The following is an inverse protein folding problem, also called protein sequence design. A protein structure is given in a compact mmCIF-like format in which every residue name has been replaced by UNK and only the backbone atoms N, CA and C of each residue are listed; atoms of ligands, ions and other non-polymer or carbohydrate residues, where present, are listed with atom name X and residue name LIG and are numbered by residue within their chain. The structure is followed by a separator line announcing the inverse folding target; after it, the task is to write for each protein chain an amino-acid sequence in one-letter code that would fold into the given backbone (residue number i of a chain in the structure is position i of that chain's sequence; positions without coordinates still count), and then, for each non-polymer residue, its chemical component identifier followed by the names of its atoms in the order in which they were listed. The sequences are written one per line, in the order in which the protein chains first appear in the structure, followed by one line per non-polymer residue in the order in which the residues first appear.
data_IF_277873824608
#
_entry.id   IF_277873824608
#
_cell.length_a   1.000
_cell.length_b   1.000
_cell.length_c   1.000
_cell.angle_alpha   90.00
_cell.angle_beta   90.00
_cell.angle_gamma   90.00
#
_symmetry.space_group_name_H-M   'P 1'
#
loop_
_entity.id
_entity.type
_entity.pdbx_description
1 polymer ?
#
# COMPACT_ATOMS: atom_id res chain seq x y z
N UNK A 1 -14.94 -15.13 -7.96
CA UNK A 1 -14.38 -15.21 -6.39
C UNK A 1 -13.31 -14.62 -6.83
N UNK A 2 -13.21 -14.26 -5.82
CA UNK A 2 -11.92 -13.00 -4.93
C UNK A 2 -11.21 -13.88 -4.54
N UNK A 3 -9.58 -13.40 -4.59
CA UNK A 3 -8.46 -13.87 -3.83
C UNK A 3 -8.61 -14.23 -2.45
N UNK A 4 -9.68 -12.63 -2.08
CA UNK A 4 -10.19 -13.11 -0.22
C UNK A 4 -10.89 -14.15 -0.27
N UNK A 5 -11.61 -14.25 -0.96
CA UNK A 5 -12.72 -15.72 -1.15
C UNK A 5 -11.98 -17.25 -0.61
N UNK A 6 -10.92 -17.21 -1.86
CA UNK A 6 -9.88 -18.36 -2.09
C UNK A 6 -9.18 -18.58 -0.63
N UNK A 7 -8.71 -17.42 -0.12
CA UNK A 7 -8.38 -17.68 0.93
C UNK A 7 -9.18 -17.64 2.46
N UNK A 8 -10.47 -18.09 2.28
CA UNK A 8 -10.77 -18.19 3.80
C UNK A 8 -11.72 -16.29 4.43
N UNK A 9 -10.66 -15.47 3.71
CA UNK A 9 -10.92 -14.15 4.69
C UNK A 9 -12.04 -13.56 4.71
N UNK A 10 -13.29 -13.94 3.48
CA UNK A 10 -14.68 -13.31 3.22
C UNK A 10 -15.46 -14.41 2.49
N UNK A 11 -16.63 -14.32 2.78
CA UNK A 11 -17.79 -15.31 1.92
C UNK A 11 -18.23 -14.87 0.61
N UNK A 12 -18.09 -12.99 0.77
CA UNK A 12 -18.57 -12.23 -0.70
C UNK A 12 -17.43 -11.33 -0.85
N UNK A 13 -18.02 -10.69 -2.18
CA UNK A 13 -17.04 -9.62 -2.77
C UNK A 13 -17.33 -8.98 -2.01
N UNK A 14 -16.14 -7.96 -1.64
CA UNK A 14 -15.59 -6.73 -1.02
C UNK A 14 -16.25 -5.08 -2.24
N UNK A 15 -16.90 -4.19 -1.82
CA UNK A 15 -17.11 -3.35 -2.74
C UNK A 15 -15.98 -2.21 -2.14
N UNK A 16 -15.29 -1.33 -3.66
CA UNK A 16 -14.51 -0.38 -3.51
C UNK A 16 -14.78 0.44 -2.05
N UNK A 17 -15.83 0.80 -1.92
CA UNK A 17 -16.11 1.59 -0.33
C UNK A 17 -15.72 0.72 0.81
N UNK A 18 -16.17 -0.18 0.79
CA UNK A 18 -15.56 -1.06 2.33
C UNK A 18 -13.94 -1.58 2.11
N UNK A 19 -13.49 -1.37 1.13
CA UNK A 19 -11.77 -1.44 1.20
C UNK A 19 -11.31 -0.56 1.36
N UNK A 20 -11.53 0.73 0.74
CA UNK A 20 -11.20 1.84 0.89
C UNK A 20 -11.41 2.86 2.56
N UNK A 21 -12.54 2.25 3.17
CA UNK A 21 -12.67 2.88 4.58
C UNK A 21 -11.78 2.48 5.18
N UNK A 22 -11.29 1.00 5.30
CA UNK A 22 -10.28 0.55 6.43
C UNK A 22 -8.92 0.93 6.05
N UNK A 23 -8.59 1.80 4.93
CA UNK A 23 -7.47 1.78 3.84
C UNK A 23 -7.10 3.40 4.81
N UNK A 24 -5.67 3.32 5.30
CA UNK A 24 -4.94 4.56 5.47
C UNK A 24 -4.86 5.20 4.94
N UNK A 25 -4.69 6.35 4.55
CA UNK A 25 -3.88 7.09 3.28
C UNK A 25 -2.80 8.11 4.14
N UNK A 26 -1.82 7.64 4.09
CA UNK A 26 -0.74 8.17 3.97
C UNK A 26 -0.64 10.01 4.35
N UNK A 27 -1.28 10.00 3.50
CA UNK A 27 -1.65 11.86 3.22
C UNK A 27 -2.47 12.24 4.38
N UNK A 28 -4.02 11.76 4.75
CA UNK A 28 -3.89 11.73 5.82
C UNK A 28 -3.86 11.68 7.55
N UNK A 29 -3.10 10.84 7.69
CA UNK A 29 -2.48 10.28 9.11
C UNK A 29 -0.97 10.44 8.94
N UNK A 30 -0.36 11.00 10.39
CA UNK A 30 0.94 11.05 10.72
C UNK A 30 1.05 9.71 10.59
N UNK A 31 2.49 9.42 10.24
CA UNK A 31 3.16 8.18 10.92
C UNK A 31 4.25 7.81 11.94
N UNK A 32 4.91 7.42 12.68
CA UNK A 32 5.62 7.32 13.09
C UNK A 32 6.88 7.21 12.04
N UNK A 33 8.36 8.00 12.61
CA UNK A 33 9.29 8.27 12.04
C UNK A 33 10.05 6.61 11.30
N UNK A 34 10.35 5.51 11.29
CA UNK A 34 10.70 4.70 10.92
C UNK A 34 9.30 3.97 10.02
N UNK A 35 8.03 3.82 10.09
CA UNK A 35 7.30 3.87 9.19
C UNK A 35 7.09 4.68 8.06
N UNK A 36 7.25 6.10 8.03
CA UNK A 36 7.29 6.89 7.41
C UNK A 36 8.33 6.83 6.21
N UNK A 37 9.67 6.34 6.44
CA UNK A 37 10.80 5.98 6.17
C UNK A 37 11.06 4.62 4.99
N UNK A 38 9.88 3.82 5.17
CA UNK A 38 9.85 2.67 5.21
C UNK A 38 8.68 2.68 4.36
N UNK A 39 7.77 3.24 4.17
CA UNK A 39 6.26 3.72 3.67
C UNK A 39 6.69 4.67 2.07
N UNK A 40 8.04 5.23 2.33
CA UNK A 40 8.67 6.46 1.04
C UNK A 40 9.39 5.26 0.41
N UNK A 41 9.78 4.22 0.68
CA UNK A 41 10.52 3.31 -0.11
C UNK A 41 11.99 3.45 -0.18
N UNK A 42 12.22 4.62 1.15
CA UNK A 42 13.87 5.10 1.40
C UNK A 42 14.09 4.36 1.91
N UNK A 43 14.05 2.55 2.33
CA UNK A 43 14.27 1.72 3.01
C UNK A 43 15.29 1.01 1.62
N UNK A 44 16.09 0.90 1.53
CA UNK A 44 16.86 -0.02 0.39
C UNK A 44 16.58 -1.71 1.39
N UNK A 45 16.18 -2.29 0.30
CA UNK A 45 15.75 -3.93 0.39
C UNK A 45 17.01 -4.54 0.11
N UNK A 46 18.03 -5.40 1.00
CA UNK A 46 19.39 -5.76 -0.21
C UNK A 46 19.15 -6.67 -1.27
N UNK A 47 17.89 -7.70 -1.03
CA UNK A 47 17.56 -8.75 -1.76
C UNK A 47 16.62 -8.06 -3.19
N UNK A 48 16.37 -6.90 -3.54
CA UNK A 48 15.65 -6.48 -4.31
C UNK A 48 16.87 -5.84 -5.09
N UNK A 49 18.08 -5.33 -4.65
CA UNK A 49 19.20 -4.97 -5.49
C UNK A 49 19.27 -3.08 -6.07
N UNK A 50 17.69 -2.73 -6.50
CA UNK A 50 17.46 -1.71 -6.39
C UNK A 50 16.24 -1.06 -5.79
N UNK A 51 15.72 -0.56 -5.16
CA UNK A 51 14.41 -0.24 -4.84
C UNK A 51 13.79 1.12 -5.92
N UNK A 52 13.23 0.68 -6.63
CA UNK A 52 12.53 1.77 -7.43
C UNK A 52 11.73 2.52 -7.22
N UNK A 53 12.10 3.75 -6.94
CA UNK A 53 11.66 5.10 -5.89
C UNK A 53 10.08 5.29 -6.88
N UNK A 54 9.14 5.74 -6.46
CA UNK A 54 8.46 5.94 -7.27
C UNK A 54 8.52 7.65 -7.67
N UNK A 55 9.29 8.39 -8.85
CA UNK A 55 9.12 9.36 -9.22
C UNK A 55 8.09 10.05 -9.73
N UNK A 56 7.18 11.07 -9.44
CA UNK A 56 6.51 11.70 -9.84
C UNK A 56 6.24 11.91 -11.10
N UNK A 57 5.88 11.45 -12.24
CA UNK A 57 5.90 11.43 -13.61
C UNK A 57 4.58 12.64 -13.88
N UNK A 58 4.70 14.12 -14.07
CA UNK A 58 3.93 15.09 -14.45
C UNK A 58 3.57 14.44 -16.12
N UNK A 59 2.53 14.31 -16.41
CA UNK A 59 2.25 14.27 -17.36
C UNK A 59 2.15 15.85 -18.49
N UNK A 60 2.79 15.90 -19.34
CA UNK A 60 3.01 17.04 -20.28
C UNK A 60 1.91 17.38 -21.30
#
# INVERSE_FOLDING_TARGET
VSPAMLKGLTDRLLRVPEILSERLFRTRIELPASWATTYAGEVETPALGNNRRHSLAYAA
#
